data_IF_197932378458
#
_entry.id   IF_197932378458
#
_cell.length_a   1.000
_cell.length_b   1.000
_cell.length_c   1.000
_cell.angle_alpha   90.00
_cell.angle_beta   90.00
_cell.angle_gamma   90.00
#
_symmetry.space_group_name_H-M   'P 1'
#
loop_
_entity.id
_entity.type
_entity.pdbx_description
1 polymer ?
#
# COMPACT_ATOMS: atom_id res chain seq x y z
N UNK A 1 1.97 10.46 -7.03
CA UNK A 1 3.64 9.65 -7.51
C UNK A 1 3.83 8.91 -6.88
N UNK A 2 3.93 7.44 -7.42
CA UNK A 2 4.56 6.12 -6.75
C UNK A 2 6.38 6.19 -7.09
N UNK A 3 6.70 7.23 -5.71
CA UNK A 3 8.16 7.47 -5.95
C UNK A 3 8.76 6.85 -5.04
N UNK A 4 8.14 5.29 -4.42
CA UNK A 4 8.68 4.32 -3.42
C UNK A 4 9.57 4.56 -2.77
N UNK A 5 10.09 6.55 -2.18
CA UNK A 5 10.61 6.82 -1.33
C UNK A 5 10.75 6.50 0.34
N UNK A 6 8.91 6.32 0.32
CA UNK A 6 8.93 5.62 1.97
C UNK A 6 8.98 4.72 2.27
N UNK A 7 9.29 3.65 1.48
CA UNK A 7 9.32 2.40 1.58
C UNK A 7 11.02 1.84 2.69
N UNK A 8 12.12 2.79 1.95
CA UNK A 8 13.64 3.00 3.09
C UNK A 8 12.95 3.37 4.58
N UNK A 9 11.70 4.10 5.03
CA UNK A 9 11.92 4.85 6.08
C UNK A 9 10.63 3.48 6.39
N UNK A 10 9.84 2.91 5.97
CA UNK A 10 8.83 1.60 6.63
C UNK A 10 9.68 0.69 7.42
N UNK A 11 9.59 0.60 8.79
CA UNK A 11 10.59 -0.31 9.63
C UNK A 11 10.11 -2.44 9.42
N UNK A 12 8.72 -2.11 8.82
CA UNK A 12 8.41 -3.62 8.71
C UNK A 12 8.74 -3.89 7.35
N UNK A 13 9.29 -3.26 6.26
CA UNK A 13 9.70 -3.19 4.88
C UNK A 13 8.15 -3.16 3.78
N UNK A 14 7.60 -2.91 4.39
CA UNK A 14 6.02 -3.13 3.22
C UNK A 14 6.06 -2.25 2.23
N UNK A 15 5.79 -2.76 0.72
CA UNK A 15 5.89 -2.71 -0.42
C UNK A 15 4.93 -1.45 -0.81
N UNK A 16 4.88 -0.54 0.04
CA UNK A 16 3.89 0.99 0.20
C UNK A 16 3.65 1.59 -1.20
N UNK A 17 4.74 1.18 -2.14
CA UNK A 17 4.12 1.88 -3.60
C UNK A 17 3.55 0.91 -4.65
N UNK A 18 3.72 -0.32 -4.17
CA UNK A 18 3.47 -1.69 -4.87
C UNK A 18 1.06 -1.76 -4.56
N UNK A 19 1.32 -1.34 -3.53
CA UNK A 19 0.20 -1.54 -2.25
C UNK A 19 -0.73 -0.32 -3.14
N UNK A 20 -0.21 1.13 -3.09
CA UNK A 20 -0.69 1.95 -3.74
C UNK A 20 -1.06 2.14 -4.95
N UNK A 21 -0.38 1.86 -5.74
CA UNK A 21 -0.58 1.22 -7.01
C UNK A 21 -1.89 0.22 -7.41
N UNK A 22 -2.03 -0.98 -6.49
CA UNK A 22 -3.11 -1.42 -6.75
C UNK A 22 -4.81 -1.14 -6.26
N UNK A 23 -4.23 -0.46 -5.37
CA UNK A 23 -5.25 0.95 -4.75
C UNK A 23 -5.98 1.99 -5.96
N UNK A 24 -4.64 2.54 -6.75
CA UNK A 24 -5.07 3.42 -7.99
C UNK A 24 -5.74 2.19 -9.27
N UNK A 25 -5.47 1.19 -9.27
CA UNK A 25 -6.40 0.47 -10.37
C UNK A 25 -7.97 -0.19 -9.57
N UNK A 26 -8.02 -0.05 -8.39
CA UNK A 26 -9.28 -0.38 -7.68
C UNK A 26 -10.30 0.71 -7.79
N UNK A 27 -9.55 1.57 -7.68
CA UNK A 27 -10.29 3.35 -7.65
C UNK A 27 -9.90 4.41 -8.79
N UNK A 28 -10.50 5.59 -8.59
CA UNK A 28 -10.36 6.32 -9.80
C UNK A 28 -10.72 6.06 -11.64
N UNK A 29 -10.08 6.52 -12.22
CA UNK A 29 -10.96 5.91 -13.10
C UNK A 29 -10.39 4.88 -13.98
N UNK A 30 -9.66 4.13 -13.39
CA UNK A 30 -9.26 2.72 -13.64
C UNK A 30 -10.47 1.62 -13.50
N UNK A 31 -10.64 2.18 -12.22
CA UNK A 31 -11.83 0.99 -11.74
C UNK A 31 -11.75 -0.73 -12.29
N UNK A 32 -10.21 -0.92 -12.22
CA UNK A 32 -9.88 -2.45 -12.76
C UNK A 32 -9.59 -3.17 -11.35
N UNK A 33 -10.74 -3.84 -11.16
CA UNK A 33 -10.57 -4.68 -10.04
C UNK A 33 -9.48 -6.06 -10.17
N UNK A 34 -9.93 -6.45 -11.28
CA UNK A 34 -9.42 -7.85 -11.45
C UNK A 34 -7.19 -7.16 -11.29
N UNK A 35 -7.10 -6.21 -12.33
CA UNK A 35 -5.77 -5.92 -12.32
C UNK A 35 -5.16 -5.55 -10.60
N UNK A 36 -6.14 -4.91 -10.16
CA UNK A 36 -5.93 -4.54 -8.68
C UNK A 36 -5.52 -5.49 -7.85
N UNK A 37 -6.37 -6.56 -7.85
CA UNK A 37 -6.20 -7.90 -6.95
C UNK A 37 -5.05 -8.83 -7.23
N UNK A 38 -5.16 -8.64 -8.88
CA UNK A 38 -3.67 -9.73 -9.47
C UNK A 38 -2.57 -8.90 -8.74
N UNK A 39 -1.77 -7.28 -8.99
CA UNK A 39 -0.84 -6.99 -8.13
C UNK A 39 -0.85 -6.72 -6.99
N UNK A 40 -2.29 -6.87 -6.16
CA UNK A 40 -1.74 -7.08 -4.44
C UNK A 40 -2.15 -8.26 -4.30
N UNK A 41 -1.92 -9.71 -4.69
CA UNK A 41 -1.57 -10.72 -4.94
C UNK A 41 -0.24 -11.32 -5.02
N UNK A 42 0.47 -10.77 -5.69
CA UNK A 42 1.93 -10.70 -6.04
C UNK A 42 2.91 -10.43 -4.48
N UNK A 43 2.70 -9.64 -4.05
CA UNK A 43 2.76 -8.95 -2.61
C UNK A 43 3.31 -10.16 -1.85
N UNK A 44 4.49 -10.40 -1.20
CA UNK A 44 4.71 -11.23 0.04
C UNK A 44 4.17 -10.92 1.28
N UNK A 45 3.51 -11.93 1.98
CA UNK A 45 2.66 -11.62 2.82
C UNK A 45 3.57 -10.60 4.14
N UNK A 46 5.21 -10.15 4.36
CA UNK A 46 5.54 -9.63 5.58
C UNK A 46 5.59 -8.29 4.69
N UNK A 47 5.50 -7.86 3.94
CA UNK A 47 5.57 -6.52 3.11
C UNK A 47 3.91 -6.05 2.52
N UNK A 48 2.55 -7.25 3.10
CA UNK A 48 1.47 -6.28 2.56
C UNK A 48 0.69 -5.41 3.22
N UNK A 49 -0.27 -4.73 3.11
CA UNK A 49 -1.16 -3.98 3.74
C UNK A 49 -1.24 -4.85 5.54
N UNK A 50 -1.56 -6.08 5.43
CA UNK A 50 -1.90 -6.62 6.73
C UNK A 50 -0.51 -6.62 7.71
N UNK A 51 0.58 -6.86 7.40
CA UNK A 51 1.68 -6.48 7.70
C UNK A 51 1.98 -5.10 8.49
N UNK A 52 1.89 -3.58 7.64
CA UNK A 52 1.58 -2.46 7.95
C UNK A 52 0.42 -2.22 9.41
N UNK A 53 -0.43 -3.20 9.10
CA UNK A 53 -1.39 -2.50 10.37
C UNK A 53 -1.22 -3.12 11.63
N UNK A 54 -0.19 -4.37 11.76
CA UNK A 54 0.52 -4.70 12.96
C UNK A 54 1.38 -3.68 13.57
N UNK A 55 1.91 -2.78 12.95
CA UNK A 55 2.43 -1.43 13.63
C UNK A 55 1.17 -0.97 14.56
N UNK A 56 1.14 0.08 15.72
CA UNK A 56 0.44 0.40 16.75
C UNK A 56 0.36 1.88 15.88
N UNK A 57 1.82 2.13 15.29
CA UNK A 57 1.66 3.74 14.88
C UNK A 57 2.76 4.22 13.95
N UNK A 58 2.32 4.19 12.35
CA UNK A 58 2.91 4.49 11.50
C UNK A 58 3.86 5.34 11.47
N UNK A 59 5.34 5.02 10.98
CA UNK A 59 6.09 6.14 11.11
C UNK A 59 6.95 6.44 9.65
N UNK A 60 6.54 5.66 8.72
CA UNK A 60 7.21 5.56 7.64
C UNK A 60 6.46 7.36 6.84
N UNK A 61 7.47 7.71 6.16
CA UNK A 61 7.44 9.09 5.72
C UNK A 61 7.19 9.29 4.31
N UNK A 62 5.93 9.69 4.14
CA UNK A 62 5.78 10.00 2.51
C UNK A 62 6.50 11.66 2.02
N UNK A 63 7.43 11.49 1.20
CA UNK A 63 8.09 12.86 0.39
C UNK A 63 6.98 13.63 -0.19
N UNK A 64 6.01 12.69 -0.33
CA UNK A 64 4.33 14.09 -0.78
C UNK A 64 3.52 14.11 -0.08
N UNK A 65 3.98 13.96 1.50
CA UNK A 65 3.00 13.95 2.08
C UNK A 65 1.48 13.01 2.29
N UNK A 66 1.32 12.02 1.73
CA UNK A 66 0.26 11.13 1.97
C UNK A 66 0.34 10.19 3.40
N UNK A 67 -0.94 10.37 4.09
CA UNK A 67 -1.20 9.41 4.85
C UNK A 67 -1.03 7.99 4.44
N UNK A 68 0.40 7.39 4.73
CA UNK A 68 0.49 6.09 4.40
C UNK A 68 -0.51 4.95 5.21
N UNK A 69 -0.57 5.17 6.55
CA UNK A 69 -1.44 4.29 7.28
C UNK A 69 -2.84 4.47 6.81
N UNK A 70 -3.52 5.36 6.57
CA UNK A 70 -5.01 5.58 5.81
C UNK A 70 -5.23 4.77 4.80
N UNK A 71 -3.79 4.74 4.05
CA UNK A 71 -3.85 3.96 2.55
C UNK A 71 -3.68 2.27 2.61
N UNK A 72 -2.96 2.69 3.89
CA UNK A 72 -2.69 0.87 4.08
C UNK A 72 -4.31 0.58 4.58
N UNK A 73 -4.67 0.78 5.79
CA UNK A 73 -5.55 0.29 5.58
C UNK A 73 -6.77 0.18 4.60
N UNK A 74 -7.03 1.51 3.37
CA UNK A 74 -7.82 1.04 2.30
C UNK A 74 -7.94 0.36 1.71
N UNK A 75 -6.50 -0.33 1.14
CA UNK A 75 -5.90 -1.39 0.51
C UNK A 75 -6.45 -2.64 1.52
N UNK A 76 -5.89 -2.68 2.47
CA UNK A 76 -6.49 -3.88 3.18
C UNK A 76 -8.05 -4.47 2.73
N UNK A 77 -8.76 -2.92 3.24
CA UNK A 77 -10.66 -3.28 2.83
C UNK A 77 -10.98 -3.71 1.61
N UNK A 78 -9.91 -3.42 0.58
CA UNK A 78 -10.71 -3.67 -0.67
C UNK A 78 -9.97 -4.51 -1.37
N UNK A 79 -8.98 -5.41 -1.09
CA UNK A 79 -7.76 -6.43 -1.54
C UNK A 79 -7.25 -7.32 -0.92
N UNK A 80 -7.24 -7.34 -0.15
CA UNK A 80 -7.17 -8.68 1.05
C UNK A 80 -8.01 -9.50 0.97
#
# INVERSE_FOLDING_TARGET
DLCGTCEGTCPKGVEISAINRSLMYAEGGYQDRGLALSTYRELPAHASADACLECPVCTAQCAKGLNIAARMERARMMLA
#
